data_IF_951288958527
#
_entry.id   IF_951288958527
#
_cell.length_a   1.000
_cell.length_b   1.000
_cell.length_c   1.000
_cell.angle_alpha   90.00
_cell.angle_beta   90.00
_cell.angle_gamma   90.00
#
_symmetry.space_group_name_H-M   'P 1'
#
loop_
_entity.id
_entity.type
_entity.pdbx_description
1 polymer ?
#
# COMPACT_ATOMS: atom_id res chain seq x y z
N UNK A 1 -8.65 -10.59 -28.31
CA UNK A 1 -8.18 -10.35 -27.26
C UNK A 1 -8.93 -8.96 -26.47
N UNK A 2 -9.02 -8.07 -27.68
CA UNK A 2 -9.52 -6.73 -26.88
C UNK A 2 -11.28 -6.79 -25.88
N UNK A 3 -11.92 -7.87 -26.29
CA UNK A 3 -13.62 -8.07 -25.15
C UNK A 3 -12.74 -9.06 -24.19
N UNK A 4 -11.59 -9.77 -24.02
CA UNK A 4 -10.99 -9.98 -22.93
C UNK A 4 -10.77 -9.32 -21.39
N UNK A 5 -9.91 -8.42 -21.83
CA UNK A 5 -9.29 -7.18 -21.60
C UNK A 5 -10.29 -6.36 -20.90
N UNK A 6 -11.52 -6.01 -21.70
CA UNK A 6 -12.35 -5.42 -21.31
C UNK A 6 -13.43 -6.13 -20.17
N UNK A 7 -13.96 -7.31 -20.64
CA UNK A 7 -14.60 -8.04 -19.29
C UNK A 7 -13.67 -8.51 -18.41
N UNK A 8 -12.36 -8.33 -18.14
CA UNK A 8 -11.43 -8.61 -17.25
C UNK A 8 -11.29 -7.47 -15.89
N UNK A 9 -11.26 -5.97 -16.77
CA UNK A 9 -11.34 -5.04 -16.27
C UNK A 9 -12.77 -4.71 -15.55
N UNK A 10 -14.04 -5.03 -15.83
CA UNK A 10 -15.08 -5.35 -15.02
C UNK A 10 -15.18 -5.93 -14.64
N UNK A 11 -14.50 -7.45 -13.87
CA UNK A 11 -14.99 -7.60 -13.26
C UNK A 11 -14.20 -7.04 -11.71
N UNK A 12 -12.68 -6.67 -12.48
CA UNK A 12 -11.60 -5.90 -11.39
C UNK A 12 -12.35 -4.70 -10.74
N UNK A 13 -13.29 -4.00 -11.51
CA UNK A 13 -14.28 -2.48 -11.24
C UNK A 13 -15.24 -3.15 -9.96
N UNK A 14 -15.94 -4.25 -10.35
CA UNK A 14 -16.86 -4.40 -9.89
C UNK A 14 -16.40 -5.14 -8.38
N UNK A 15 -15.16 -5.95 -8.31
CA UNK A 15 -14.37 -6.19 -6.98
C UNK A 15 -14.18 -4.85 -6.23
N UNK A 16 -13.25 -3.50 -6.54
CA UNK A 16 -13.09 -2.39 -6.08
C UNK A 16 -14.41 -1.83 -5.74
N UNK A 17 -15.13 -1.50 -6.36
CA UNK A 17 -16.59 -1.30 -6.01
C UNK A 17 -16.94 -2.11 -5.50
N UNK A 18 -17.13 -3.08 -4.77
CA UNK A 18 -17.94 -3.67 -3.50
C UNK A 18 -16.98 -3.86 -2.37
N UNK A 19 -15.76 -4.02 -2.56
CA UNK A 19 -14.53 -3.57 -1.24
C UNK A 19 -15.08 -2.10 -0.71
N UNK A 20 -14.76 -0.93 -2.13
CA UNK A 20 -15.54 0.05 -1.21
C UNK A 20 -16.70 0.12 -0.11
N UNK A 21 -17.75 -0.05 -0.64
CA UNK A 21 -19.02 -0.48 -0.11
C UNK A 21 -19.34 -1.20 1.09
N UNK A 22 -18.92 -2.47 1.01
CA UNK A 22 -19.18 -3.11 1.90
C UNK A 22 -17.95 -4.09 2.37
N UNK A 23 -16.37 -4.06 2.15
CA UNK A 23 -15.77 -4.69 2.43
C UNK A 23 -14.72 -5.65 1.91
N UNK A 24 -14.20 -6.73 2.35
CA UNK A 24 -13.39 -7.81 1.89
C UNK A 24 -14.09 -8.89 1.94
N UNK A 25 -15.08 -8.79 3.55
CA UNK A 25 -16.11 -9.73 3.60
C UNK A 25 -17.19 -10.30 2.84
N UNK A 26 -17.45 -9.49 2.30
CA UNK A 26 -18.48 -9.42 1.02
C UNK A 26 -18.37 -9.88 -0.32
N UNK A 27 -16.83 -10.12 -0.55
CA UNK A 27 -16.88 -10.62 -1.97
C UNK A 27 -17.04 -12.08 -1.85
N UNK A 28 -17.82 -12.55 -3.23
CA UNK A 28 -18.12 -13.81 -3.14
C UNK A 28 -18.23 -14.23 -4.54
N UNK A 29 -18.07 -15.20 -5.55
CA UNK A 29 -17.89 -15.34 -6.98
C UNK A 29 -19.43 -14.96 -7.39
N UNK A 30 -20.78 -15.25 -6.64
CA UNK A 30 -22.34 -15.14 -7.40
C UNK A 30 -22.31 -13.39 -6.89
N UNK A 31 -22.17 -12.80 -6.12
CA UNK A 31 -22.07 -11.24 -5.59
C UNK A 31 -21.35 -10.44 -7.33
N UNK A 32 -19.61 -11.10 -7.11
CA UNK A 32 -18.76 -9.98 -8.21
C UNK A 32 -19.56 -10.34 -9.73
N UNK A 33 -20.02 -12.05 -10.12
CA UNK A 33 -20.72 -12.10 -11.03
C UNK A 33 -22.17 -11.33 -11.54
N UNK A 34 -22.81 -11.01 -10.46
CA UNK A 34 -24.07 -10.13 -10.80
C UNK A 34 -23.44 -8.59 -10.84
N UNK A 35 -22.68 -8.08 -10.11
CA UNK A 35 -22.30 -7.02 -10.00
C UNK A 35 -21.48 -6.30 -11.19
N UNK A 36 -21.00 -7.30 -11.60
CA UNK A 36 -20.50 -7.58 -13.16
C UNK A 36 -21.20 -7.39 -14.40
N UNK A 37 -22.13 -7.70 -14.20
CA UNK A 37 -22.93 -8.16 -15.42
C UNK A 37 -22.21 -9.64 -16.16
N UNK A 38 -21.95 -10.57 -15.68
CA UNK A 38 -21.06 -11.24 -16.46
C UNK A 38 -21.79 -12.90 -15.61
N UNK A 39 -21.33 -13.84 -16.31
CA UNK A 39 -21.49 -15.20 -15.52
C UNK A 39 -20.24 -15.66 -14.88
N UNK A 40 -20.65 -16.38 -13.99
CA UNK A 40 -19.70 -17.20 -12.81
C UNK A 40 -18.61 -18.16 -13.31
N UNK A 41 -19.03 -18.86 -14.75
CA UNK A 41 -18.07 -19.23 -15.88
C UNK A 41 -16.76 -18.09 -16.09
N UNK A 42 -16.97 -17.47 -16.30
CA UNK A 42 -16.09 -16.47 -16.68
C UNK A 42 -14.86 -15.32 -15.65
N UNK A 43 -15.62 -15.63 -14.37
CA UNK A 43 -14.67 -15.40 -13.39
C UNK A 43 -13.32 -16.51 -13.52
N UNK A 44 -14.40 -18.02 -13.18
CA UNK A 44 -13.39 -19.01 -13.38
C UNK A 44 -12.56 -19.25 -14.48
N UNK A 45 -12.78 -19.00 -15.17
CA UNK A 45 -12.35 -19.44 -16.70
C UNK A 45 -10.93 -17.86 -16.71
N UNK A 46 -11.20 -16.64 -16.40
CA UNK A 46 -10.34 -15.78 -16.74
C UNK A 46 -8.87 -15.69 -15.47
N UNK A 47 -10.19 -15.42 -13.96
CA UNK A 47 -9.12 -15.82 -12.95
C UNK A 47 -8.85 -16.89 -12.47
N UNK A 48 -9.81 -17.96 -12.49
CA UNK A 48 -9.00 -19.47 -12.09
C UNK A 48 -10.19 -19.85 -10.78
N UNK A 49 -10.32 -18.82 -10.22
CA UNK A 49 -11.64 -18.73 -8.66
C UNK A 49 -11.22 -17.36 -8.26
N UNK A 50 -11.98 -17.49 -6.84
CA UNK A 50 -12.73 -16.23 -6.01
C UNK A 50 -11.14 -15.36 -5.57
N UNK A 51 -9.86 -16.10 -4.97
CA UNK A 51 -8.86 -16.21 -3.96
C UNK A 51 -7.97 -15.17 -5.33
N UNK A 52 -7.85 -16.35 -6.74
CA UNK A 52 -6.97 -15.59 -7.75
C UNK A 52 -7.44 -13.82 -7.94
N UNK A 53 -8.77 -13.70 -8.21
CA UNK A 53 -9.44 -12.76 -8.27
C UNK A 53 -8.94 -11.54 -7.68
N UNK A 54 -9.21 -11.54 -5.86
CA UNK A 54 -8.79 -11.07 -5.17
C UNK A 54 -7.39 -10.60 -5.44
N UNK A 55 -6.45 -11.63 -5.28
CA UNK A 55 -5.31 -11.40 -5.41
C UNK A 55 -4.58 -10.72 -6.62
N UNK A 56 -5.25 -10.68 -7.73
CA UNK A 56 -4.66 -10.22 -9.22
C UNK A 56 -5.42 -8.67 -8.74
N UNK A 57 -6.43 -8.26 -8.23
CA UNK A 57 -6.95 -7.39 -7.54
C UNK A 57 -6.09 -5.93 -6.79
N UNK A 58 -6.25 -6.97 -5.80
CA UNK A 58 -5.26 -6.10 -4.46
C UNK A 58 -3.22 -5.82 -5.03
N UNK A 59 -3.00 -6.91 -5.57
CA UNK A 59 -1.47 -6.41 -6.09
C UNK A 59 -1.45 -5.72 -7.34
N UNK A 60 -2.67 -5.84 -7.74
CA UNK A 60 -2.33 -4.01 -9.19
C UNK A 60 -2.66 -3.38 -8.80
N UNK A 61 -3.47 -2.74 -7.56
CA UNK A 61 -3.63 -1.70 -6.84
C UNK A 61 -2.38 -1.64 -5.11
N UNK A 62 -1.50 -2.18 -4.92
CA UNK A 62 -1.00 -2.00 -3.71
C UNK A 62 0.00 -0.74 -3.84
N UNK A 63 0.29 -0.03 -2.66
CA UNK A 63 1.35 1.16 -3.23
C UNK A 63 2.74 0.28 -2.99
N UNK A 64 2.68 -0.51 -1.64
CA UNK A 64 3.88 -1.38 -1.64
C UNK A 64 4.27 -2.27 -2.31
N UNK A 65 3.59 -2.99 -3.17
CA UNK A 65 4.04 -3.91 -3.93
C UNK A 65 4.32 -3.05 -5.43
N UNK A 66 3.85 -1.93 -5.99
CA UNK A 66 3.85 -1.33 -7.13
C UNK A 66 5.06 -0.05 -6.66
N UNK A 67 5.47 0.16 -5.79
CA UNK A 67 6.48 1.34 -5.63
C UNK A 67 8.04 0.71 -6.36
N UNK A 68 8.32 1.91 -7.12
CA UNK A 68 9.73 1.76 -7.54
C UNK A 68 11.17 3.06 -6.92
N UNK A 69 12.05 3.00 -6.89
CA UNK A 69 13.19 3.82 -6.59
C UNK A 69 13.86 4.15 -8.13
N UNK A 70 13.60 5.28 -8.33
CA UNK A 70 14.12 5.93 -9.50
C UNK A 70 15.65 6.53 -8.79
N UNK A 71 16.56 5.34 -8.21
CA UNK A 71 17.60 6.21 -8.05
C UNK A 71 18.57 5.59 -8.67
N UNK A 72 19.82 6.78 -8.94
CA UNK A 72 21.21 6.29 -9.44
C UNK A 72 22.49 6.83 -8.30
N UNK A 73 22.23 8.10 -7.49
CA UNK A 73 23.00 8.21 -6.90
C UNK A 73 22.46 9.08 -5.47
N UNK A 74 23.77 8.89 -4.45
CA UNK A 74 23.08 8.97 -3.09
C UNK A 74 22.67 10.77 -2.91
N UNK A 75 22.80 11.63 -3.92
CA UNK A 75 22.37 13.05 -3.49
C UNK A 75 20.98 12.96 -3.88
N UNK A 76 20.27 12.33 -4.35
CA UNK A 76 18.89 12.31 -5.08
C UNK A 76 18.08 11.66 -3.75
N UNK A 77 18.97 10.69 -2.62
CA UNK A 77 18.21 9.64 -1.80
C UNK A 77 17.04 10.38 -0.55
N UNK A 78 17.90 11.51 0.34
CA UNK A 78 17.08 12.55 0.77
C UNK A 78 15.15 13.10 0.25
N UNK A 79 15.47 13.33 -0.88
CA UNK A 79 13.97 14.07 -1.06
C UNK A 79 13.19 12.74 -1.63
N UNK A 80 13.65 11.44 -2.06
CA UNK A 80 13.47 10.62 -2.87
C UNK A 80 12.36 9.72 -1.89
N UNK A 81 13.34 9.93 -0.51
CA UNK A 81 12.46 8.90 0.52
C UNK A 81 11.70 9.57 1.00
N UNK A 82 11.29 11.29 1.38
CA UNK A 82 10.77 11.71 2.06
C UNK A 82 9.35 11.77 -0.01
N UNK A 83 9.80 12.03 -0.80
CA UNK A 83 8.65 11.80 -1.56
C UNK A 83 7.92 10.49 -1.45
N UNK A 84 8.87 9.35 -1.50
CA UNK A 84 7.99 8.34 -1.19
C UNK A 84 7.12 7.89 -0.10
N UNK A 85 7.42 8.52 1.43
CA UNK A 85 6.18 8.55 2.85
C UNK A 85 5.61 9.28 2.23
N UNK A 86 5.39 10.29 1.68
CA UNK A 86 4.59 11.25 1.31
C UNK A 86 3.12 11.14 0.55
N UNK A 87 3.75 10.02 -0.09
CA UNK A 87 3.05 9.04 -1.61
C UNK A 87 2.44 8.27 -0.61
N UNK A 88 2.92 7.79 -0.15
CA UNK A 88 2.46 6.66 1.20
C UNK A 88 1.06 7.08 1.93
N UNK A 89 1.49 8.32 2.55
CA UNK A 89 0.28 9.10 3.36
C UNK A 89 -0.90 9.78 1.98
N UNK A 90 -0.06 10.41 1.39
CA UNK A 90 -1.52 11.02 -0.27
C UNK A 90 -2.31 9.54 -0.25
N UNK A 91 -1.56 8.10 -0.79
CA UNK A 91 -2.47 7.51 -1.40
C UNK A 91 -3.53 6.54 -0.11
N UNK A 92 -2.81 6.25 1.05
CA UNK A 92 -3.92 5.53 2.38
C UNK A 92 -4.70 6.49 2.18
N UNK A 93 -4.55 7.74 2.75
CA UNK A 93 -5.78 8.94 3.14
C UNK A 93 -6.60 8.86 2.00
N UNK A 94 -6.08 8.83 0.89
CA UNK A 94 -7.07 9.13 -0.26
C UNK A 94 -7.87 7.74 -0.94
N UNK A 95 -7.37 6.82 -0.33
CA UNK A 95 -7.88 5.33 -0.84
C UNK A 95 -8.76 4.25 0.43
N UNK A 96 -9.80 4.56 0.45
CA UNK A 96 -10.61 3.22 0.82
C UNK A 96 -10.58 2.37 1.35
N UNK A 97 -9.97 2.14 -0.25
CA UNK A 97 -9.83 0.30 -0.18
C UNK A 97 -8.80 -0.22 0.48
N UNK A 98 -7.80 1.15 -0.05
CA UNK A 98 -6.52 0.27 0.74
C UNK A 98 -6.30 0.30 2.21
N UNK A 99 -7.15 1.74 2.45
CA UNK A 99 -7.25 1.20 4.11
C UNK A 99 -8.20 0.06 4.75
N UNK A 100 -9.28 -0.32 3.63
CA UNK A 100 -10.15 -1.57 4.41
C UNK A 100 -8.93 -2.88 4.03
N UNK A 101 -7.92 -2.94 3.18
CA UNK A 101 -7.05 -3.74 2.86
C UNK A 101 -6.34 -4.12 3.76
N UNK A 102 -5.57 -3.11 4.18
CA UNK A 102 -4.80 -2.97 5.53
C UNK A 102 -5.30 -3.50 6.70
N UNK A 103 -6.88 -3.49 7.35
CA UNK A 103 -7.46 -3.54 8.37
C UNK A 103 -7.86 -5.44 7.89
N UNK A 104 -8.85 -5.67 6.58
CA UNK A 104 -8.30 -7.00 6.09
C UNK A 104 -7.60 -7.89 6.69
N UNK A 105 -6.13 -7.56 6.32
CA UNK A 105 -4.89 -8.45 6.80
C UNK A 105 -4.92 -8.24 8.02
N UNK A 106 -4.92 -7.62 8.84
CA UNK A 106 -4.76 -7.56 10.64
C UNK A 106 -5.83 -8.97 10.94
N UNK A 107 -6.73 -9.40 10.53
CA UNK A 107 -7.83 -9.90 10.34
C UNK A 107 -8.11 -11.82 9.77
N UNK A 108 -7.50 -11.29 8.84
CA UNK A 108 -7.27 -12.34 7.51
C UNK A 108 -5.88 -13.24 7.68
N UNK A 109 -6.41 -14.63 7.86
CA UNK A 109 -5.57 -15.76 7.82
C UNK A 109 -5.52 -16.50 6.29
N UNK A 110 -5.33 -16.06 5.62
CA UNK A 110 -5.10 -17.08 4.02
C UNK A 110 -4.39 -17.04 2.80
N UNK A 111 -4.36 -17.61 1.76
CA UNK A 111 -3.26 -17.80 0.89
C UNK A 111 -2.92 -16.37 0.00
N UNK A 112 -4.37 -15.37 -0.08
CA UNK A 112 -3.95 -14.04 -0.77
C UNK A 112 -3.55 -12.95 0.05
N UNK A 113 -3.96 -13.10 1.63
CA UNK A 113 -3.32 -11.81 2.51
C UNK A 113 -1.36 -12.67 2.27
N UNK A 114 -1.11 -13.73 2.54
CA UNK A 114 0.15 -13.95 2.48
C UNK A 114 0.80 -14.01 1.33
N UNK A 115 0.64 -13.90 0.09
CA UNK A 115 0.84 -13.65 -1.16
C UNK A 115 1.36 -12.01 -1.47
N UNK A 116 0.46 -11.56 -0.74
CA UNK A 116 0.52 -9.86 -0.48
C UNK A 116 1.48 -9.20 0.49
N UNK A 117 1.51 -10.61 1.44
CA UNK A 117 3.34 -10.12 2.48
C UNK A 117 4.39 -10.43 1.63
N UNK A 118 4.35 -11.67 1.34
CA UNK A 118 5.33 -12.11 0.80
C UNK A 118 5.97 -10.92 -0.51
N UNK A 119 5.15 -10.63 -1.56
CA UNK A 119 5.36 -9.65 -2.51
C UNK A 119 5.68 -8.11 -1.90
N UNK A 120 5.09 -7.57 -0.83
CA UNK A 120 5.32 -6.47 -0.26
C UNK A 120 6.87 -6.54 0.40
N UNK A 121 7.26 -7.64 1.10
CA UNK A 121 8.17 -7.87 1.99
C UNK A 121 9.59 -8.02 0.75
N UNK A 122 9.37 -8.59 -0.41
CA UNK A 122 10.23 -8.72 -1.45
C UNK A 122 10.46 -7.32 -1.54
N UNK A 123 9.81 -6.70 -2.04
CA UNK A 123 9.96 -5.14 -3.20
C UNK A 123 10.57 -4.35 -1.90
N UNK A 124 9.89 -4.49 -0.68
CA UNK A 124 10.37 -3.92 0.58
C UNK A 124 12.24 -4.13 0.99
N UNK A 125 12.22 -4.95 0.83
CA UNK A 125 13.77 -5.65 1.12
C UNK A 125 14.85 -4.89 -0.57
N UNK A 126 14.05 -5.23 -1.50
CA UNK A 126 15.05 -4.18 -2.53
C UNK A 126 15.46 -3.02 -2.32
N UNK A 127 14.28 -2.08 -1.83
CA UNK A 127 14.55 -0.65 -2.29
C UNK A 127 15.18 -0.60 -0.58
N UNK A 128 15.42 -1.54 0.50
CA UNK A 128 16.26 -1.41 1.71
C UNK A 128 17.75 -1.65 1.12
N UNK A 129 17.95 -2.40 0.14
CA UNK A 129 19.14 -2.60 -0.62
C UNK A 129 19.43 -1.60 -1.02
N UNK A 130 18.82 -0.97 -1.98
CA UNK A 130 19.55 0.06 -2.70
C UNK A 130 19.93 1.00 -2.21
N UNK A 131 18.70 1.91 -0.99
CA UNK A 131 18.84 2.37 -0.58
C UNK A 131 20.83 2.59 0.88
N UNK A 132 20.56 1.32 1.38
CA UNK A 132 21.79 0.79 1.97
C UNK A 132 22.98 1.27 1.30
N UNK A 133 22.72 0.67 -0.45
CA UNK A 133 24.42 0.64 -0.95
C UNK A 133 24.50 2.28 -1.05
N UNK A 134 23.21 2.89 -1.69
CA UNK A 134 23.77 4.70 -1.77
C UNK A 134 23.91 4.85 -1.02
N UNK A 135 23.87 4.92 -0.07
CA UNK A 135 24.36 5.92 1.36
C UNK A 135 25.20 4.87 2.40
N UNK A 136 25.62 3.77 1.71
CA UNK A 136 26.89 3.00 2.47
C UNK A 136 26.22 3.04 4.04
N UNK A 137 24.85 2.43 4.15
CA UNK A 137 24.49 2.38 5.50
C UNK A 137 24.42 0.75 5.52
N UNK A 138 24.33 0.41 6.91
CA UNK A 138 24.30 -1.24 6.96
C UNK A 138 22.46 -1.00 6.63
N UNK A 139 22.39 -2.33 6.31
CA UNK A 139 20.63 -3.20 5.91
C UNK A 139 20.07 -2.92 6.99
N UNK A 140 20.36 -3.34 8.36
CA UNK A 140 19.51 -3.23 9.34
C UNK A 140 19.00 -1.92 9.57
N UNK A 141 19.59 -1.17 9.59
CA UNK A 141 19.38 0.77 10.18
C UNK A 141 18.77 0.88 9.18
N UNK A 142 18.82 1.00 7.83
CA UNK A 142 17.60 1.30 6.81
C UNK A 142 16.68 0.53 6.98
N UNK A 143 16.48 -0.74 6.83
CA UNK A 143 15.18 -1.20 7.23
C UNK A 143 14.42 -1.00 9.14
N UNK A 144 15.36 -0.69 9.95
CA UNK A 144 14.50 -0.38 10.77
C UNK A 144 13.71 1.42 10.13
N UNK A 145 14.53 1.86 10.42
CA UNK A 145 14.05 3.47 9.70
C UNK A 145 12.91 3.15 9.00
N UNK A 146 12.72 2.69 7.46
CA UNK A 146 11.65 2.67 6.91
C UNK A 146 10.59 1.31 7.23
N UNK A 147 10.86 0.37 8.34
CA UNK A 147 9.63 -0.25 8.89
C UNK A 147 8.73 1.02 10.00
N UNK A 148 9.66 1.47 10.82
CA UNK A 148 8.91 2.66 11.91
C UNK A 148 8.11 3.58 11.01
N UNK A 149 8.39 4.08 9.67
CA UNK A 149 8.01 5.32 9.26
C UNK A 149 6.97 4.90 8.58
N UNK A 150 6.75 3.80 8.07
CA UNK A 150 5.68 3.22 7.10
C UNK A 150 4.98 2.58 8.09
N UNK A 151 5.25 1.67 9.16
CA UNK A 151 4.17 1.07 9.83
C UNK A 151 3.15 2.38 10.89
N UNK A 152 4.50 3.54 10.83
CA UNK A 152 3.66 4.56 11.88
C UNK A 152 2.77 5.08 10.79
N UNK A 153 2.66 5.98 9.19
CA UNK A 153 1.71 6.02 8.62
C UNK A 153 0.59 4.69 8.34
N UNK A 154 0.69 4.03 8.30
CA UNK A 154 -0.38 3.15 8.26
C UNK A 154 -1.34 3.06 9.42
N UNK A 155 -0.66 2.39 10.65
CA UNK A 155 -1.12 2.92 11.99
C UNK A 155 -2.09 4.27 12.10
N UNK A 156 -1.56 5.52 12.11
CA UNK A 156 -2.30 6.59 12.17
C UNK A 156 -3.27 6.81 10.98
N UNK A 157 -3.22 6.43 9.53
CA UNK A 157 -4.25 6.19 8.77
C UNK A 157 -5.09 5.33 9.19
N UNK A 158 -5.05 4.29 9.65
CA UNK A 158 -5.93 3.42 10.58
C UNK A 158 -6.99 3.96 11.64
N UNK A 159 -6.04 4.52 12.31
CA UNK A 159 -6.95 4.70 13.90
C UNK A 159 -7.69 6.48 13.35
N UNK A 160 -6.89 6.88 12.65
CA UNK A 160 -7.74 8.21 12.43
C UNK A 160 -9.59 8.25 12.50
N UNK A 161 -10.13 7.40 11.64
CA UNK A 161 -11.91 6.94 11.82
C UNK A 161 -11.82 6.45 12.91
N UNK A 162 -10.91 6.12 14.27
CA UNK A 162 -11.40 5.62 15.51
C UNK A 162 -11.15 7.20 16.49
N UNK A 163 -10.37 7.54 16.15
CA UNK A 163 -9.53 8.59 17.07
C UNK A 163 -8.77 9.84 16.68
N UNK A 164 -9.61 11.00 16.18
CA UNK A 164 -9.35 12.27 15.61
C UNK A 164 -8.30 12.83 15.83
N UNK A 165 -7.78 12.83 17.15
CA UNK A 165 -6.93 13.27 17.86
C UNK A 165 -5.37 12.00 18.21
N UNK A 166 -4.63 12.98 18.08
CA UNK A 166 -2.93 11.50 18.50
C UNK A 166 -2.24 12.51 18.49
N UNK A 167 -1.49 12.26 19.89
CA UNK A 167 -0.35 13.42 20.64
C UNK A 167 -0.75 15.05 20.16
N UNK A 168 -2.03 15.03 20.03
CA UNK A 168 -2.47 16.87 19.93
C UNK A 168 -2.89 16.80 18.68
N UNK A 169 -2.34 16.17 17.87
CA UNK A 169 -2.88 16.25 16.39
C UNK A 169 -3.81 15.83 15.93
N UNK A 170 -4.22 16.77 14.92
CA UNK A 170 -5.55 16.49 14.07
C UNK A 170 -5.45 16.07 13.06
N UNK A 171 -5.65 14.48 12.66
CA UNK A 171 -5.86 13.20 11.47
C UNK A 171 -6.58 13.33 11.03
N UNK A 172 -7.84 14.09 11.16
CA UNK A 172 -8.67 14.85 10.44
C UNK A 172 -8.80 15.84 9.05
N UNK A 173 -7.40 16.01 9.63
CA UNK A 173 -7.31 17.91 9.05
C UNK A 173 -5.58 17.54 7.76
N UNK A 174 -5.73 18.46 7.20
CA UNK A 174 -4.46 18.31 6.25
C UNK A 174 -3.40 19.01 7.24
N UNK A 175 -3.68 19.76 8.14
CA UNK A 175 -2.53 20.73 8.61
C UNK A 175 -2.07 19.45 9.81
N UNK A 176 -2.61 18.51 9.97
CA UNK A 176 -2.12 17.71 11.24
C UNK A 176 -1.17 16.79 10.08
N UNK A 177 -1.43 16.43 8.95
CA UNK A 177 -0.72 15.62 8.06
C UNK A 177 0.73 15.84 7.47
N UNK A 178 0.25 17.31 7.03
CA UNK A 178 1.20 18.25 6.89
C UNK A 178 2.73 18.35 8.29
N UNK A 179 1.98 18.57 9.51
CA UNK A 179 2.69 18.38 10.88
C UNK A 179 3.22 17.01 10.46
N UNK A 180 3.14 16.15 10.46
CA UNK A 180 3.28 14.20 10.21
C UNK A 180 4.24 14.49 9.48
N UNK A 181 4.01 15.02 8.16
CA UNK A 181 5.39 14.64 6.64
C UNK A 181 6.26 15.47 7.58
N UNK A 182 6.49 16.87 8.12
CA UNK A 182 7.67 17.71 8.28
C UNK A 182 8.24 16.95 9.08
N UNK A 183 7.74 15.99 10.26
CA UNK A 183 8.27 15.20 10.99
C UNK A 183 9.30 13.86 10.52
N UNK A 184 8.38 13.71 9.68
CA UNK A 184 8.84 12.27 8.77
C UNK A 184 10.18 13.19 7.87
N UNK A 185 10.38 14.60 7.65
CA UNK A 185 11.28 14.66 6.89
C UNK A 185 12.29 15.13 7.70
N UNK A 186 12.21 15.69 8.63
CA UNK A 186 12.82 16.34 9.89
C UNK A 186 14.01 15.03 9.86
N UNK A 187 13.24 13.51 10.07
CA UNK A 187 13.80 12.42 10.80
C UNK A 187 14.29 12.03 9.44
N UNK A 188 14.00 11.90 8.45
CA UNK A 188 15.31 11.39 6.80
C UNK A 188 16.66 12.82 7.08
N UNK A 189 16.10 13.83 7.30
CA UNK A 189 17.64 14.60 6.93
C UNK A 189 18.26 14.45 8.16
N UNK A 190 17.96 13.97 9.32
CA UNK A 190 19.01 13.89 10.18
C UNK A 190 19.74 12.53 10.04
N UNK A 191 19.20 12.07 9.86
CA UNK A 191 19.76 10.33 9.04
C UNK A 191 20.42 10.43 7.85
N UNK A 192 19.84 11.27 6.78
CA UNK A 192 21.16 11.56 5.53
C UNK A 192 22.01 12.60 5.86
N UNK A 193 21.59 13.89 6.66
CA UNK A 193 23.27 14.19 6.85
C UNK A 193 24.15 13.84 7.45
N UNK A 194 23.79 12.68 8.25
CA UNK A 194 24.81 11.97 9.29
C UNK A 194 25.59 10.76 8.40
N UNK A 195 25.03 10.76 6.98
CA UNK A 195 25.53 9.99 6.14
C UNK A 195 26.91 10.40 5.29
N UNK A 196 26.34 11.77 4.96
CA UNK A 196 26.98 12.98 3.73
C UNK A 196 28.44 13.41 4.59
N UNK A 197 28.87 12.96 5.66
CA UNK A 197 29.74 13.21 6.55
C UNK A 197 30.94 12.01 6.53
#
# INVERSE_FOLDING_TARGET
MKDREITEQKILDAVGSMIMADGFESLGINAVAQKAGVSKMLIYRYFGGMDQLIAKYILQHDYWVNTELPLHDISGVGACLKQMFHEQIATLRSDMVLKRLHRWELTADNEVVNLLRDRRETNGCELVRVVSRLTKSPVAEVAAMATLLSAAISYLTLIEEQNKVYNGIDLCSDDGWQQLSAGIDQIIDLWVNNKQQ
#
